data_IF_563703455649
#
_entry.id   IF_563703455649
#
_cell.length_a   1.000
_cell.length_b   1.000
_cell.length_c   1.000
_cell.angle_alpha   90.00
_cell.angle_beta   90.00
_cell.angle_gamma   90.00
#
_symmetry.space_group_name_H-M   'P 1'
#
loop_
_entity.id
_entity.type
_entity.pdbx_description
1 polymer ?
#
# COMPACT_ATOMS: atom_id res chain seq x y z
N UNK A 1 72.68 -19.20 159.46
CA UNK A 1 71.14 -18.81 160.13
C UNK A 1 70.74 -19.74 160.67
N UNK A 2 70.62 -19.79 162.37
CA UNK A 2 69.73 -21.23 163.16
C UNK A 2 68.40 -20.12 162.65
N UNK A 3 67.53 -20.94 162.19
CA UNK A 3 66.09 -20.95 162.22
C UNK A 3 65.57 -20.86 163.88
N UNK A 4 65.12 -20.04 164.18
CA UNK A 4 64.10 -19.58 165.12
C UNK A 4 63.22 -20.68 165.46
N UNK A 5 63.46 -21.80 166.51
CA UNK A 5 62.51 -22.78 167.30
C UNK A 5 61.94 -22.44 168.05
N UNK A 6 60.51 -22.27 167.80
CA UNK A 6 58.68 -22.05 168.45
C UNK A 6 58.62 -23.36 168.98
N UNK A 7 58.38 -22.90 170.37
CA UNK A 7 57.93 -24.05 170.99
C UNK A 7 56.87 -24.60 170.98
N UNK A 8 56.33 -25.77 170.93
CA UNK A 8 54.84 -26.36 170.92
C UNK A 8 53.95 -25.75 170.71
N UNK A 9 54.42 -25.00 172.12
CA UNK A 9 53.23 -24.00 172.80
C UNK A 9 52.11 -22.68 171.64
N UNK A 10 53.44 -22.47 171.50
CA UNK A 10 53.34 -21.18 171.00
C UNK A 10 52.71 -21.30 169.20
N UNK A 11 52.67 -22.77 168.61
CA UNK A 11 52.11 -23.23 167.33
C UNK A 11 50.75 -23.70 167.73
N UNK A 12 50.83 -23.99 168.64
CA UNK A 12 49.28 -24.54 169.08
C UNK A 12 48.50 -23.44 169.38
N UNK A 13 48.83 -22.41 170.10
CA UNK A 13 48.01 -21.01 170.25
C UNK A 13 48.16 -20.54 169.05
N UNK A 14 48.84 -20.50 168.11
CA UNK A 14 48.83 -19.37 166.95
C UNK A 14 47.44 -20.39 166.51
N UNK A 15 47.37 -21.32 165.93
CA UNK A 15 46.66 -21.79 164.96
C UNK A 15 45.21 -22.60 166.14
N UNK A 16 45.17 -21.62 167.29
CA UNK A 16 43.90 -22.01 168.40
C UNK A 16 43.43 -20.54 167.69
N UNK A 17 44.28 -19.35 167.98
CA UNK A 17 43.61 -17.99 167.21
C UNK A 17 43.85 -17.90 166.13
N UNK A 18 43.81 -18.47 164.66
CA UNK A 18 43.79 -18.54 163.39
C UNK A 18 42.14 -19.97 163.38
N UNK A 19 41.93 -20.62 164.54
CA UNK A 19 40.68 -21.69 164.29
C UNK A 19 39.50 -20.52 164.46
N UNK A 20 40.09 -19.25 165.86
CA UNK A 20 38.91 -18.49 166.17
C UNK A 20 38.66 -17.15 165.38
N UNK A 21 39.31 -16.83 164.49
CA UNK A 21 39.19 -15.69 163.34
C UNK A 21 38.54 -16.67 161.83
N UNK A 22 38.92 -18.00 162.59
CA UNK A 22 37.44 -18.69 161.36
C UNK A 22 38.08 -18.88 159.96
N UNK A 23 39.90 -18.55 160.03
CA UNK A 23 40.68 -19.42 158.66
C UNK A 23 41.14 -20.35 158.55
N UNK A 24 41.45 -21.18 157.85
CA UNK A 24 42.16 -22.66 157.72
C UNK A 24 43.47 -22.25 157.69
N UNK A 25 44.01 -23.44 158.64
CA UNK A 25 45.11 -23.31 159.38
C UNK A 25 45.93 -24.07 158.91
N UNK A 26 46.64 -23.58 157.56
CA UNK A 26 47.72 -24.24 156.97
C UNK A 26 49.31 -23.99 157.31
N UNK A 27 50.56 -24.37 156.84
CA UNK A 27 51.27 -24.26 157.56
C UNK A 27 51.70 -23.23 157.59
N UNK A 28 51.74 -22.64 156.40
CA UNK A 28 52.37 -20.70 156.13
C UNK A 28 51.25 -20.08 156.90
N UNK A 29 49.98 -20.26 157.30
CA UNK A 29 49.03 -19.35 158.38
C UNK A 29 49.83 -19.34 159.37
N UNK A 30 49.99 -20.36 159.88
CA UNK A 30 51.05 -20.55 161.20
C UNK A 30 52.16 -19.73 161.10
N UNK A 31 52.97 -20.15 160.06
CA UNK A 31 54.08 -19.31 159.99
C UNK A 31 53.77 -17.43 159.99
N UNK A 32 52.87 -17.28 159.23
CA UNK A 32 52.17 -15.92 158.83
C UNK A 32 51.70 -15.11 160.70
N UNK A 33 51.18 -16.15 161.67
CA UNK A 33 51.20 -15.60 163.05
C UNK A 33 51.94 -16.01 163.74
N UNK A 34 53.04 -16.25 163.52
CA UNK A 34 54.09 -16.92 164.97
C UNK A 34 55.32 -15.77 164.18
N UNK A 35 55.35 -15.16 162.95
CA UNK A 35 56.67 -14.66 162.20
C UNK A 35 57.89 -15.14 162.12
N UNK A 36 57.51 -16.51 161.73
CA UNK A 36 58.81 -17.45 161.33
C UNK A 36 58.80 -18.98 161.52
N UNK A 37 60.04 -19.72 161.10
CA UNK A 37 59.35 -21.03 161.30
C UNK A 37 59.91 -22.37 159.52
N UNK A 38 60.02 -22.97 159.75
CA UNK A 38 59.65 -24.06 159.29
C UNK A 38 58.08 -24.19 158.68
N UNK A 39 57.36 -23.93 157.72
CA UNK A 39 55.30 -24.25 157.31
C UNK A 39 55.76 -25.95 157.76
N UNK A 40 56.02 -26.75 157.28
CA UNK A 40 56.10 -27.87 157.42
C UNK A 40 55.98 -28.77 159.18
N UNK A 41 57.25 -27.70 159.67
CA UNK A 41 57.37 -28.82 161.51
C UNK A 41 55.95 -27.74 161.80
N UNK A 42 55.60 -26.77 161.58
CA UNK A 42 54.75 -25.96 161.93
C UNK A 42 53.40 -26.53 161.75
N UNK A 43 52.81 -26.78 161.13
CA UNK A 43 51.64 -28.11 160.46
C UNK A 43 51.85 -29.37 161.24
N UNK A 44 53.08 -30.35 160.94
CA UNK A 44 53.12 -31.24 161.71
C UNK A 44 52.79 -30.73 163.63
N UNK A 45 53.08 -30.23 164.28
CA UNK A 45 52.64 -29.63 165.30
C UNK A 45 51.56 -29.79 165.40
N UNK A 46 50.67 -28.66 164.87
CA UNK A 46 49.46 -28.44 165.17
C UNK A 46 48.53 -29.73 164.17
N UNK A 47 48.96 -30.57 163.36
CA UNK A 47 48.30 -31.93 162.82
C UNK A 47 48.53 -32.73 164.10
N UNK A 48 49.59 -33.04 164.72
CA UNK A 48 49.80 -33.65 166.08
C UNK A 48 49.13 -33.08 167.04
N UNK A 49 48.89 -32.03 167.40
CA UNK A 49 48.05 -31.27 168.38
C UNK A 49 46.67 -31.71 168.01
N UNK A 50 46.07 -31.61 166.78
CA UNK A 50 45.05 -31.63 166.28
C UNK A 50 44.59 -33.28 166.19
N UNK A 51 45.50 -34.19 166.49
CA UNK A 51 45.36 -35.44 166.11
C UNK A 51 44.98 -35.97 167.86
N UNK A 52 45.95 -34.94 168.93
CA UNK A 52 46.03 -35.35 170.12
C UNK A 52 44.52 -34.48 170.81
N UNK A 53 43.55 -33.62 170.28
CA UNK A 53 42.61 -33.41 170.56
C UNK A 53 41.69 -34.46 170.20
N UNK A 54 41.47 -34.67 169.01
CA UNK A 54 40.92 -35.57 168.04
C UNK A 54 41.47 -36.75 168.33
N UNK A 55 42.17 -37.50 169.08
CA UNK A 55 42.37 -38.48 170.23
C UNK A 55 41.04 -38.26 171.18
N UNK A 56 39.85 -38.05 170.65
CA UNK A 56 38.75 -38.35 171.06
C UNK A 56 39.25 -39.62 171.93
N UNK A 57 39.04 -39.92 173.16
CA UNK A 57 39.12 -40.93 174.23
C UNK A 57 38.34 -42.16 172.95
N UNK A 58 39.01 -43.14 172.45
CA UNK A 58 37.91 -44.06 172.60
C UNK A 58 38.00 -44.44 173.73
N UNK A 59 36.70 -44.39 174.66
CA UNK A 59 36.30 -45.22 175.86
C UNK A 59 35.72 -46.45 175.09
N UNK A 60 35.97 -47.40 175.82
CA UNK A 60 35.82 -48.93 175.32
C UNK A 60 34.65 -48.40 174.95
N UNK A 61 33.84 -48.44 173.71
CA UNK A 61 32.17 -48.58 173.32
C UNK A 61 31.81 -50.30 174.29
N UNK A 62 31.54 -49.85 175.47
CA UNK A 62 30.75 -50.61 176.16
C UNK A 62 29.65 -50.92 175.69
N UNK A 63 29.84 -51.97 175.15
CA UNK A 63 28.49 -52.10 174.20
C UNK A 63 27.36 -51.87 174.65
N UNK A 64 26.38 -51.45 173.47
CA UNK A 64 25.17 -50.98 174.05
C UNK A 64 24.63 -52.02 174.39
N UNK A 65 23.94 -52.13 175.81
CA UNK A 65 23.18 -53.07 176.29
C UNK A 65 22.83 -53.67 174.98
N UNK A 66 22.67 -54.90 174.79
CA UNK A 66 22.07 -55.91 173.44
C UNK A 66 20.81 -55.33 173.49
N UNK A 67 20.25 -55.54 173.98
CA UNK A 67 18.38 -54.40 173.58
C UNK A 67 18.73 -53.11 172.91
N UNK A 68 19.54 -52.55 173.90
CA UNK A 68 19.72 -50.75 172.81
C UNK A 68 20.62 -51.12 171.34
N UNK A 69 21.22 -51.83 171.02
CA UNK A 69 21.90 -52.26 170.26
C UNK A 69 20.53 -52.59 169.05
N UNK A 70 20.11 -54.39 169.49
CA UNK A 70 19.00 -54.34 168.51
C UNK A 70 18.08 -53.69 168.28
N UNK A 71 17.62 -52.89 169.46
CA UNK A 71 17.03 -51.59 168.60
C UNK A 71 17.06 -50.62 168.05
N UNK A 72 18.56 -50.14 168.14
CA UNK A 72 18.82 -49.49 167.11
C UNK A 72 18.96 -49.94 165.95
N UNK A 73 19.64 -51.24 165.92
CA UNK A 73 19.43 -52.57 164.52
C UNK A 73 18.11 -51.89 163.40
N UNK A 74 17.36 -52.24 164.11
CA UNK A 74 15.98 -52.42 163.91
C UNK A 74 15.33 -51.20 163.48
N UNK A 75 15.55 -50.12 164.04
CA UNK A 75 15.11 -48.82 163.81
C UNK A 75 16.26 -48.31 162.57
N UNK A 76 17.37 -49.00 162.58
CA UNK A 76 17.90 -48.28 161.39
C UNK A 76 17.62 -49.48 159.90
N UNK A 77 17.36 -50.55 160.11
CA UNK A 77 16.65 -51.22 158.91
C UNK A 77 15.33 -50.87 158.62
N UNK A 78 14.55 -50.61 159.33
CA UNK A 78 12.87 -49.84 159.32
C UNK A 78 12.76 -48.25 158.22
N UNK A 79 14.17 -47.54 158.29
CA UNK A 79 14.37 -46.32 157.75
C UNK A 79 15.16 -46.75 156.90
N UNK A 80 16.27 -47.92 156.68
CA UNK A 80 16.46 -48.05 154.82
C UNK A 80 15.36 -49.02 154.48
N UNK A 81 14.78 -49.35 154.82
CA UNK A 81 12.99 -50.11 154.24
C UNK A 81 12.32 -48.77 153.59
N UNK A 82 12.00 -48.17 154.61
CA UNK A 82 11.54 -46.71 154.11
C UNK A 82 12.27 -45.96 153.71
N UNK A 83 13.29 -45.54 153.41
CA UNK A 83 13.90 -44.98 152.48
C UNK A 83 14.44 -45.74 150.90
N UNK A 84 14.27 -47.09 150.85
CA UNK A 84 14.26 -47.78 149.59
C UNK A 84 12.89 -47.56 148.85
N UNK A 85 11.96 -47.70 149.88
CA UNK A 85 10.44 -47.59 149.68
C UNK A 85 10.19 -46.22 148.76
N UNK A 86 10.67 -45.49 149.70
CA UNK A 86 10.61 -43.61 149.00
C UNK A 86 10.88 -43.55 147.69
N UNK A 87 12.44 -43.95 147.73
CA UNK A 87 13.39 -43.93 146.66
C UNK A 87 12.42 -44.92 145.30
N UNK A 88 11.96 -45.81 145.68
CA UNK A 88 11.24 -46.90 144.47
C UNK A 88 9.97 -46.16 143.94
N UNK A 89 9.58 -45.33 144.83
CA UNK A 89 7.88 -44.50 144.64
C UNK A 89 8.77 -43.45 143.91
N UNK A 90 9.65 -42.74 144.40
CA UNK A 90 10.82 -41.46 143.59
C UNK A 90 10.77 -41.72 142.41
N UNK A 91 11.40 -43.05 141.95
CA UNK A 91 12.50 -43.50 140.93
C UNK A 91 10.82 -43.47 139.71
N UNK A 92 9.43 -44.33 139.65
CA UNK A 92 8.29 -44.48 139.35
C UNK A 92 8.00 -43.64 139.46
N UNK A 93 7.58 -42.30 139.58
CA UNK A 93 7.21 -41.07 139.47
C UNK A 93 8.05 -40.75 138.89
N UNK A 94 9.34 -40.46 138.34
CA UNK A 94 10.20 -39.69 137.51
C UNK A 94 10.04 -40.79 136.08
N UNK A 95 10.04 -42.30 136.06
CA UNK A 95 10.22 -42.74 134.82
C UNK A 95 8.73 -42.89 134.52
N UNK A 96 7.38 -42.46 135.38
CA UNK A 96 5.82 -42.21 134.51
C UNK A 96 6.06 -40.59 133.70
N UNK A 97 6.35 -39.76 134.31
CA UNK A 97 6.64 -38.41 134.42
C UNK A 97 7.28 -38.19 132.95
N UNK A 98 8.48 -39.15 132.86
CA UNK A 98 9.69 -39.12 132.16
C UNK A 98 8.75 -39.75 130.72
N UNK A 99 7.96 -41.24 130.65
CA UNK A 99 7.23 -41.96 129.71
C UNK A 99 6.25 -41.20 129.35
N UNK A 100 5.39 -39.90 130.06
CA UNK A 100 4.72 -39.16 129.41
C UNK A 100 5.36 -37.89 128.65
N UNK A 101 6.61 -37.69 129.10
CA UNK A 101 7.15 -36.54 128.08
C UNK A 101 7.42 -36.70 126.83
N UNK A 102 8.04 -38.05 126.91
CA UNK A 102 8.36 -39.05 125.73
C UNK A 102 7.54 -39.24 125.03
N UNK A 103 6.24 -39.77 125.28
CA UNK A 103 4.48 -39.88 124.52
C UNK A 103 4.35 -38.57 124.06
N UNK A 104 4.22 -37.53 124.72
CA UNK A 104 3.72 -36.25 124.10
C UNK A 104 4.89 -35.52 123.39
N UNK A 105 6.61 -35.76 123.49
CA UNK A 105 7.13 -35.78 122.51
C UNK A 105 7.05 -35.62 120.98
N UNK A 106 7.14 -37.52 121.32
CA UNK A 106 6.73 -38.42 120.00
C UNK A 106 5.23 -37.80 119.30
N UNK A 107 3.68 -37.30 120.07
CA UNK A 107 3.22 -37.35 119.42
C UNK A 107 3.11 -35.49 118.72
N UNK A 108 4.05 -34.64 119.13
CA UNK A 108 3.93 -33.49 118.64
C UNK A 108 4.94 -33.95 117.96
N UNK A 109 5.90 -34.58 117.75
CA UNK A 109 6.82 -34.68 116.59
C UNK A 109 6.41 -35.55 115.27
N UNK A 110 5.43 -36.17 115.71
CA UNK A 110 4.35 -37.15 114.67
C UNK A 110 3.14 -36.14 114.23
N UNK A 111 2.47 -35.53 114.53
CA UNK A 111 1.69 -34.18 114.38
C UNK A 111 2.70 -33.28 113.63
N UNK A 112 3.61 -32.59 113.74
CA UNK A 112 4.38 -31.68 112.97
C UNK A 112 5.31 -32.58 111.38
N UNK A 113 5.09 -33.72 111.58
CA UNK A 113 5.82 -34.48 110.49
C UNK A 113 4.48 -35.18 109.81
N UNK A 114 3.32 -35.11 110.30
CA UNK A 114 2.02 -35.31 109.33
C UNK A 114 1.55 -33.51 108.65
N UNK A 115 2.00 -32.85 109.36
CA UNK A 115 1.74 -31.54 108.88
C UNK A 115 2.89 -30.83 107.66
N UNK A 116 4.22 -31.29 107.54
CA UNK A 116 5.12 -31.28 107.15
C UNK A 116 5.01 -31.97 105.37
N UNK A 117 4.77 -33.03 106.03
CA UNK A 117 4.18 -34.23 104.85
C UNK A 117 2.94 -33.79 104.11
N UNK A 118 1.94 -33.26 104.37
CA UNK A 118 0.70 -32.41 104.01
C UNK A 118 1.28 -31.10 103.17
N UNK A 119 2.28 -30.37 103.41
CA UNK A 119 2.45 -29.11 103.02
C UNK A 119 3.59 -29.60 102.06
N UNK A 120 4.52 -30.46 101.65
CA UNK A 120 5.24 -30.86 101.21
C UNK A 120 4.19 -31.19 100.13
N UNK A 121 3.32 -32.12 100.03
CA UNK A 121 2.06 -32.72 99.17
C UNK A 121 1.48 -31.45 98.55
N UNK A 122 0.95 -30.82 99.34
CA UNK A 122 0.37 -29.50 98.49
C UNK A 122 1.51 -28.61 97.60
N UNK A 123 2.54 -28.18 98.29
CA UNK A 123 3.92 -27.69 97.21
C UNK A 123 4.32 -28.38 95.77
N UNK A 124 4.49 -30.12 96.08
CA UNK A 124 4.37 -30.66 94.74
C UNK A 124 3.25 -30.95 93.73
N UNK A 125 2.28 -30.27 94.29
CA UNK A 125 1.03 -30.49 93.33
C UNK A 125 0.84 -29.32 92.73
N UNK A 126 1.35 -28.35 93.33
CA UNK A 126 1.93 -26.70 92.46
C UNK A 126 2.83 -26.95 91.80
N UNK A 127 3.96 -27.73 91.89
CA UNK A 127 5.13 -27.51 91.55
C UNK A 127 4.73 -28.21 89.68
N UNK A 128 3.95 -29.33 89.56
CA UNK A 128 3.30 -30.04 88.94
C UNK A 128 2.37 -29.49 87.88
N UNK A 129 1.63 -28.36 88.69
CA UNK A 129 0.60 -27.32 88.56
C UNK A 129 1.49 -26.55 87.28
N UNK A 130 2.33 -25.84 88.15
CA UNK A 130 3.18 -25.02 86.94
C UNK A 130 4.52 -25.60 85.98
N UNK A 131 5.02 -26.71 86.18
CA UNK A 131 5.22 -27.50 85.05
C UNK A 131 4.32 -27.68 83.80
N UNK A 132 3.29 -28.22 84.04
CA UNK A 132 2.21 -27.89 83.06
C UNK A 132 2.02 -26.82 82.47
N UNK A 133 1.89 -25.42 83.10
CA UNK A 133 2.01 -24.66 82.69
C UNK A 133 3.36 -24.18 81.61
N UNK A 134 4.32 -24.53 82.00
CA UNK A 134 5.45 -23.71 81.35
C UNK A 134 5.29 -24.94 80.16
N UNK A 135 4.98 -26.37 80.04
CA UNK A 135 5.10 -27.24 78.95
C UNK A 135 4.33 -26.21 77.92
N UNK A 136 3.15 -26.16 78.07
CA UNK A 136 1.95 -25.91 77.41
C UNK A 136 2.53 -24.13 76.99
N UNK A 137 3.27 -23.59 78.03
CA UNK A 137 3.77 -22.30 76.96
C UNK A 137 4.76 -23.03 76.31
N UNK A 138 5.62 -23.32 76.47
CA UNK A 138 6.92 -23.94 75.79
C UNK A 138 5.99 -24.38 73.83
N UNK A 139 5.27 -25.49 74.04
CA UNK A 139 4.58 -25.49 73.18
C UNK A 139 4.02 -24.17 72.11
N UNK A 140 3.07 -23.76 73.16
CA UNK A 140 2.84 -22.68 72.08
C UNK A 140 3.83 -21.64 71.76
N UNK A 141 4.61 -20.77 72.31
CA UNK A 141 5.67 -20.88 72.04
C UNK A 141 6.46 -21.22 70.72
N UNK A 142 6.54 -23.05 70.28
CA UNK A 142 7.28 -23.53 69.33
C UNK A 142 6.21 -23.18 68.17
N UNK A 143 4.37 -23.09 68.24
CA UNK A 143 4.02 -23.20 67.30
C UNK A 143 3.24 -21.82 66.38
N UNK A 144 4.48 -20.91 68.19
CA UNK A 144 4.05 -19.60 67.66
C UNK A 144 5.31 -19.07 66.15
N UNK A 145 6.59 -19.94 66.53
CA UNK A 145 8.00 -19.71 65.85
C UNK A 145 7.34 -20.42 64.67
N UNK A 146 6.93 -21.23 64.56
CA UNK A 146 7.04 -22.10 63.34
C UNK A 146 5.73 -21.39 62.45
N UNK A 147 4.63 -21.18 62.59
CA UNK A 147 3.85 -20.13 62.03
C UNK A 147 4.43 -19.18 61.69
N UNK A 148 5.00 -18.28 62.32
CA UNK A 148 5.67 -16.69 62.06
C UNK A 148 7.12 -17.32 61.09
N UNK A 149 7.68 -18.52 60.89
CA UNK A 149 8.45 -19.14 59.94
C UNK A 149 8.01 -19.15 58.65
N UNK A 150 6.66 -19.57 58.65
CA UNK A 150 5.74 -20.38 57.31
C UNK A 150 5.43 -19.00 56.70
N UNK A 151 4.85 -17.89 57.46
CA UNK A 151 4.50 -16.47 57.19
C UNK A 151 5.32 -16.01 56.63
N UNK A 152 6.51 -15.40 56.75
CA UNK A 152 7.96 -15.61 56.78
C UNK A 152 8.22 -16.00 55.34
N UNK A 153 8.09 -16.84 54.88
CA UNK A 153 8.26 -17.73 53.87
C UNK A 153 7.53 -17.48 52.97
N UNK A 154 6.45 -17.94 53.11
CA UNK A 154 5.08 -17.29 52.19
C UNK A 154 5.36 -15.72 51.70
N UNK A 155 5.83 -14.78 52.32
CA UNK A 155 6.43 -13.38 52.01
C UNK A 155 7.09 -12.94 51.47
N UNK A 156 8.13 -13.75 51.82
CA UNK A 156 9.63 -14.10 50.73
C UNK A 156 9.20 -14.66 49.49
N UNK A 157 8.83 -15.41 49.01
CA UNK A 157 7.85 -16.39 48.28
C UNK A 157 6.79 -15.24 46.86
N UNK A 158 5.91 -14.78 48.41
CA UNK A 158 5.20 -13.36 47.43
C UNK A 158 5.88 -11.96 46.78
N UNK A 159 7.01 -11.86 47.67
CA UNK A 159 8.02 -10.84 47.29
C UNK A 159 8.72 -10.80 46.05
N UNK A 160 9.25 -12.54 45.44
CA UNK A 160 9.81 -12.80 44.92
C UNK A 160 8.98 -12.64 42.78
N UNK A 161 7.87 -13.16 43.70
CA UNK A 161 6.16 -13.19 42.56
C UNK A 161 6.38 -11.42 42.13
N UNK A 162 6.00 -10.56 43.03
CA UNK A 162 5.80 -9.64 42.69
C UNK A 162 7.31 -8.94 42.01
N UNK A 163 8.19 -9.17 42.52
CA UNK A 163 9.33 -8.33 41.70
C UNK A 163 9.65 -9.08 40.26
N UNK A 164 9.25 -10.66 39.77
CA UNK A 164 9.19 -11.12 38.54
C UNK A 164 8.09 -10.60 37.83
N UNK A 165 7.17 -10.32 38.16
CA UNK A 165 5.52 -9.70 38.04
C UNK A 165 6.04 -8.38 37.59
N UNK A 166 7.04 -7.25 38.31
CA UNK A 166 7.33 -5.94 37.85
C UNK A 166 8.36 -5.84 36.79
N UNK A 167 8.97 -6.76 36.26
CA UNK A 167 10.34 -7.46 35.74
C UNK A 167 9.36 -7.64 34.14
N UNK A 168 8.56 -8.83 33.98
CA UNK A 168 7.51 -8.50 33.46
C UNK A 168 6.70 -7.35 32.50
N UNK A 169 6.17 -6.84 33.16
CA UNK A 169 5.72 -5.74 33.06
C UNK A 169 6.25 -4.34 32.58
N UNK A 170 7.41 -4.34 32.75
CA UNK A 170 8.56 -3.20 32.44
C UNK A 170 9.34 -3.87 31.14
N UNK A 171 9.22 -5.54 30.96
CA UNK A 171 9.63 -5.67 29.58
C UNK A 171 8.50 -5.45 28.78
N UNK A 172 7.43 -5.98 29.11
CA UNK A 172 6.06 -6.17 28.36
C UNK A 172 5.65 -3.98 27.82
N UNK A 173 6.16 -3.48 28.76
CA UNK A 173 5.81 -1.80 28.54
C UNK A 173 7.40 -1.33 27.65
N UNK A 174 8.04 -1.56 27.55
CA UNK A 174 9.65 -1.47 26.73
C UNK A 174 9.00 -2.28 25.45
N UNK A 175 8.49 -3.42 25.20
CA UNK A 175 7.67 -4.24 24.03
C UNK A 175 6.90 -2.76 23.39
N UNK A 176 5.94 -2.64 24.17
CA UNK A 176 4.76 -1.64 24.03
C UNK A 176 5.02 -0.22 23.41
N UNK A 177 6.15 -0.11 23.89
CA UNK A 177 6.78 1.26 23.18
C UNK A 177 7.76 1.33 22.05
N UNK A 178 8.28 0.09 22.04
CA UNK A 178 8.98 -0.25 20.72
C UNK A 178 8.15 -0.71 19.15
N UNK A 179 6.94 -1.01 19.71
CA UNK A 179 6.41 -0.98 18.59
C UNK A 179 5.63 0.18 18.66
N UNK A 180 5.14 0.99 19.35
CA UNK A 180 4.34 2.51 18.98
C UNK A 180 5.48 3.48 18.20
N UNK A 181 6.43 3.20 18.50
CA UNK A 181 8.19 4.13 17.75
C UNK A 181 7.88 3.32 16.39
N UNK A 182 8.36 2.65 16.44
CA UNK A 182 7.73 1.81 15.08
C UNK A 182 6.81 1.81 14.30
N UNK A 183 5.56 2.27 14.81
CA UNK A 183 4.28 2.50 14.09
C UNK A 183 3.96 3.88 13.92
N UNK A 184 4.91 5.01 14.67
CA UNK A 184 4.70 6.13 14.37
C UNK A 184 6.03 6.35 13.15
N UNK A 185 7.02 5.64 13.32
CA UNK A 185 8.16 5.72 12.53
C UNK A 185 7.58 5.27 11.33
N UNK A 186 6.81 4.31 10.59
CA UNK A 186 5.79 3.74 9.75
C UNK A 186 4.95 5.04 8.77
N UNK A 187 4.04 5.32 10.36
CA UNK A 187 3.32 6.05 9.93
C UNK A 187 3.49 7.95 9.19
N UNK A 188 4.71 8.08 9.63
CA UNK A 188 5.32 9.54 8.71
C UNK A 188 6.09 8.75 7.78
N UNK A 189 7.04 7.62 7.48
CA UNK A 189 7.35 7.45 6.41
C UNK A 189 6.05 7.40 4.94
N UNK A 190 5.27 6.65 5.15
CA UNK A 190 4.22 6.41 5.04
C UNK A 190 3.37 7.55 3.90
N UNK A 191 3.11 8.54 5.07
CA UNK A 191 2.84 10.33 5.14
C UNK A 191 3.71 11.14 3.89
N UNK A 192 5.24 11.02 4.27
CA UNK A 192 6.31 11.71 3.57
C UNK A 192 5.74 10.85 2.19
N UNK A 193 6.16 9.47 1.75
CA UNK A 193 5.62 9.03 0.83
C UNK A 193 4.08 9.57 0.00
N UNK A 194 3.23 9.26 0.73
CA UNK A 194 2.11 9.85 0.30
C UNK A 194 1.98 11.41 -0.07
N UNK A 195 2.56 12.46 0.39
CA UNK A 195 2.88 13.58 -0.28
C UNK A 195 3.90 13.42 -1.30
N UNK A 196 4.85 12.73 -1.38
CA UNK A 196 5.34 12.64 -2.58
C UNK A 196 4.51 12.20 -3.77
N UNK A 197 3.69 11.81 -3.95
CA UNK A 197 2.69 10.77 -4.64
C UNK A 197 2.12 12.14 -4.87
N UNK A 198 1.41 12.47 -3.53
CA UNK A 198 0.66 13.88 -3.92
C UNK A 198 1.24 15.00 -5.01
N UNK A 199 2.26 15.58 -4.94
CA UNK A 199 3.48 16.20 -5.53
C UNK A 199 3.56 15.72 -6.44
N UNK A 200 4.20 14.77 -7.11
CA UNK A 200 4.10 13.98 -8.57
C UNK A 200 2.83 14.03 -9.49
N UNK A 201 1.93 13.31 -8.71
CA UNK A 201 0.40 13.88 -9.16
C UNK A 201 -0.10 15.12 -9.60
N UNK A 202 0.21 15.62 -8.83
CA UNK A 202 0.36 17.71 -9.26
C UNK A 202 1.17 17.82 -10.62
N UNK A 203 2.53 17.97 -10.55
CA UNK A 203 2.98 17.95 -11.38
C UNK A 203 2.75 17.03 -12.87
N UNK A 204 2.53 16.11 -12.48
CA UNK A 204 1.72 15.29 -14.19
C UNK A 204 0.73 16.22 -14.52
N UNK A 205 -0.14 16.50 -13.81
CA UNK A 205 -1.54 17.23 -14.19
C UNK A 205 -0.71 18.11 -14.73
N UNK A 206 -0.61 19.22 -14.30
CA UNK A 206 0.12 20.52 -14.53
C UNK A 206 0.72 20.54 -15.82
N UNK A 207 1.60 19.17 -16.42
CA UNK A 207 2.70 18.91 -17.61
C UNK A 207 1.81 18.31 -18.57
N UNK A 208 0.97 18.01 -18.33
CA UNK A 208 -0.85 17.57 -19.29
C UNK A 208 -1.70 18.17 -19.45
N UNK A 209 -1.81 19.61 -18.65
CA UNK A 209 -2.48 20.45 -18.74
C UNK A 209 -1.19 21.45 -19.70
N UNK A 210 -0.49 21.38 -19.64
CA UNK A 210 0.62 22.40 -20.74
C UNK A 210 1.04 21.46 -22.27
N UNK A 211 0.46 20.18 -22.29
CA UNK A 211 0.36 19.79 -23.71
C UNK A 211 -0.82 19.68 -24.01
N UNK A 212 -2.30 19.88 -23.21
CA UNK A 212 -3.48 19.86 -23.87
C UNK A 212 -3.33 21.35 -24.69
N UNK A 213 -3.16 22.55 -23.84
CA UNK A 213 -3.03 23.74 -24.11
C UNK A 213 -1.95 23.96 -25.18
N UNK A 214 -0.80 23.36 -25.33
CA UNK A 214 -0.39 23.48 -26.68
C UNK A 214 -0.83 22.51 -27.68
N UNK A 215 -1.25 21.53 -27.32
CA UNK A 215 -2.28 20.81 -29.08
C UNK A 215 -3.47 21.32 -29.09
N UNK A 216 -4.43 22.20 -28.28
CA UNK A 216 -5.37 23.18 -28.41
C UNK A 216 -4.94 24.56 -29.50
N UNK A 217 -3.71 24.83 -28.99
CA UNK A 217 -3.02 25.57 -29.89
C UNK A 217 -2.65 25.46 -31.41
N UNK A 218 -1.95 24.37 -31.31
CA UNK A 218 -1.98 24.03 -32.38
C UNK A 218 -2.67 23.37 -32.88
N UNK A 219 -4.19 22.89 -33.21
CA UNK A 219 -5.17 22.78 -33.74
C UNK A 219 -6.15 23.58 -34.08
N UNK A 220 -5.93 24.72 -33.19
CA UNK A 220 -6.13 26.19 -33.95
C UNK A 220 -5.38 26.65 -34.77
N UNK A 221 -4.19 26.61 -34.53
CA UNK A 221 -3.46 26.92 -35.85
C UNK A 221 -3.66 26.78 -36.86
N UNK A 222 -3.93 25.33 -37.16
CA UNK A 222 -4.36 23.93 -38.27
C UNK A 222 -5.24 24.64 -38.65
N UNK A 223 -6.70 24.99 -37.52
CA UNK A 223 -7.69 25.35 -38.31
C UNK A 223 -7.70 26.34 -38.96
N UNK A 224 -7.14 27.75 -38.55
CA UNK A 224 -7.09 28.69 -39.14
C UNK A 224 -6.50 29.00 -40.78
N UNK A 225 -5.40 27.99 -40.57
CA UNK A 225 -4.13 27.69 -41.72
C UNK A 225 -5.61 27.06 -42.87
N UNK A 226 -6.52 25.88 -42.49
CA UNK A 226 -7.31 25.42 -43.40
C UNK A 226 -8.24 26.88 -43.80
N UNK A 227 -9.06 27.25 -42.79
CA UNK A 227 -9.96 28.41 -43.17
C UNK A 227 -9.25 29.09 -44.21
N UNK A 228 -7.73 29.81 -44.14
CA UNK A 228 -7.30 30.69 -45.00
C UNK A 228 -7.00 29.87 -46.45
N UNK A 229 -6.67 28.49 -46.02
CA UNK A 229 -6.50 27.31 -47.36
C UNK A 229 -8.24 27.74 -48.33
N UNK A 230 -9.03 27.39 -47.51
CA UNK A 230 -10.59 27.07 -47.75
C UNK A 230 -10.73 28.58 -48.60
N UNK A 231 -10.62 29.39 -47.78
CA UNK A 231 -10.89 31.16 -48.53
C UNK A 231 -10.17 30.82 -49.67
N UNK A 232 -8.86 30.99 -49.95
CA UNK A 232 -8.10 30.64 -51.06
C UNK A 232 -8.58 30.20 -52.38
N UNK A 233 -9.40 28.66 -52.21
CA UNK A 233 -9.92 27.83 -52.97
C UNK A 233 -11.11 28.95 -53.20
N UNK A 234 -11.92 29.29 -52.72
CA UNK A 234 -13.36 30.21 -52.52
C UNK A 234 -12.86 31.02 -53.45
N UNK A 235 -11.83 31.91 -53.10
CA UNK A 235 -11.82 32.87 -54.23
C UNK A 235 -11.18 32.64 -55.83
N UNK A 236 -10.37 31.59 -55.47
CA UNK A 236 -9.81 30.73 -57.01
C UNK A 236 -11.09 30.41 -57.69
N UNK A 237 -12.35 29.35 -57.21
CA UNK A 237 -13.33 29.23 -57.62
C UNK A 237 -14.17 30.39 -58.06
N UNK A 238 -14.51 31.16 -57.42
CA UNK A 238 -15.36 32.46 -57.83
C UNK A 238 -14.89 33.07 -59.46
N UNK A 239 -13.34 33.45 -59.26
CA UNK A 239 -12.37 33.38 -60.54
C UNK A 239 -12.90 32.49 -61.48
N UNK A 240 -13.00 30.92 -61.78
CA UNK A 240 -12.80 29.87 -62.32
C UNK A 240 -14.41 30.56 -63.12
N UNK A 241 -15.13 30.81 -62.42
CA UNK A 241 -16.52 30.86 -62.59
C UNK A 241 -16.63 32.03 -63.64
N UNK A 242 -15.94 33.31 -62.70
CA UNK A 242 -16.31 34.40 -63.94
C UNK A 242 -15.43 34.21 -64.94
N UNK A 243 -14.56 33.62 -65.03
CA UNK A 243 -13.99 33.14 -66.60
C UNK A 243 -14.76 32.11 -66.74
N UNK A 244 -15.60 31.48 -66.74
CA UNK A 244 -16.20 30.61 -67.50
C UNK A 244 -17.35 31.15 -67.84
N UNK A 245 -18.03 32.34 -66.95
CA UNK A 245 -18.86 32.99 -67.79
C UNK A 245 -18.51 34.03 -68.91
N UNK A 246 -17.17 34.63 -68.57
CA UNK A 246 -16.88 35.34 -69.88
C UNK A 246 -16.45 34.60 -70.63
N UNK A 247 -15.99 33.11 -70.84
CA UNK A 247 -16.16 32.09 -71.60
C UNK A 247 -17.37 32.23 -72.35
N UNK A 248 -18.45 31.79 -71.22
CA UNK A 248 -19.61 31.85 -72.10
C UNK A 248 -20.05 32.54 -73.22
N UNK A 249 -19.76 33.94 -72.44
CA UNK A 249 -20.33 34.87 -73.25
C UNK A 249 -19.92 35.27 -74.50
N UNK A 250 -18.67 35.11 -74.51
CA UNK A 250 -17.62 35.15 -75.56
C UNK A 250 -18.08 34.12 -76.72
N UNK A 251 -18.66 32.54 -76.48
CA UNK A 251 -19.13 31.48 -77.02
C UNK A 251 -20.23 32.38 -77.80
N UNK A 252 -21.38 32.98 -76.38
CA UNK A 252 -22.58 32.81 -77.00
C UNK A 252 -22.58 34.31 -78.53
N UNK A 253 -21.35 35.09 -78.44
CA UNK A 253 -20.84 36.33 -79.09
C UNK A 253 -20.59 36.21 -80.13
N UNK A 254 -19.54 34.79 -80.28
CA UNK A 254 -19.44 34.10 -81.35
C UNK A 254 -20.58 32.97 -82.08
N UNK A 255 -21.39 32.83 -81.47
CA UNK A 255 -22.31 31.88 -82.05
C UNK A 255 -23.30 32.87 -83.19
N UNK A 256 -23.53 34.03 -81.68
CA UNK A 256 -24.17 35.28 -83.05
C UNK A 256 -23.98 35.91 -84.23
N UNK A 257 -22.39 35.77 -84.20
CA UNK A 257 -21.48 36.29 -85.09
C UNK A 257 -21.97 34.88 -86.29
N UNK A 258 -21.53 33.82 -85.68
CA UNK A 258 -21.60 32.76 -87.17
C UNK A 258 -22.94 32.96 -87.73
N UNK A 259 -24.74 33.12 -86.59
CA UNK A 259 -25.86 33.02 -86.93
C UNK A 259 -25.72 34.24 -88.23
N UNK A 260 -25.32 35.21 -87.73
CA UNK A 260 -25.49 36.59 -88.52
C UNK A 260 -24.57 36.05 -90.00
N UNK A 261 -23.21 35.73 -90.35
CA UNK A 261 -22.79 35.76 -91.04
C UNK A 261 -23.13 34.42 -92.11
N UNK A 262 -24.11 33.62 -91.42
CA UNK A 262 -24.72 32.63 -91.80
C UNK A 262 -26.05 33.29 -92.66
N UNK A 263 -26.54 34.04 -91.86
CA UNK A 263 -27.58 34.61 -92.41
C UNK A 263 -27.42 35.71 -93.80
N UNK A 264 -26.28 36.55 -93.97
CA UNK A 264 -25.69 36.43 -94.59
C UNK A 264 -25.17 35.93 -95.94
N UNK A 265 -24.40 34.70 -95.58
CA UNK A 265 -24.19 33.73 -96.49
C UNK A 265 -25.70 33.02 -97.48
N UNK A 266 -26.74 33.15 -96.68
CA UNK A 266 -27.84 32.23 -96.80
C UNK A 266 -28.74 33.50 -97.99
N UNK A 267 -28.24 35.01 -97.20
CA UNK A 267 -29.01 35.80 -98.12
C UNK A 267 -28.30 36.41 -99.01
N UNK A 268 -26.70 35.74 -99.66
CA UNK A 268 -26.11 35.99 -100.85
C UNK A 268 -26.00 34.51 -101.46
N UNK A 269 -26.40 33.31 -100.96
CA UNK A 269 -27.23 32.62 -101.39
C UNK A 269 -28.51 32.28 -102.53
N UNK A 270 -29.22 33.33 -101.93
CA UNK A 270 -30.95 33.62 -102.49
C UNK A 270 -30.72 34.56 -102.98
N UNK A 271 -30.31 35.19 -103.20
CA UNK A 271 -29.34 36.72 -104.47
C UNK A 271 -28.78 35.99 -105.29
N UNK A 272 -27.93 34.87 -105.72
CA UNK A 272 -26.89 34.49 -106.28
C UNK A 272 -28.55 32.85 -107.31
N UNK A 273 -29.49 32.91 -106.07
CA UNK A 273 -30.14 31.73 -106.93
C UNK A 273 -31.08 32.47 -107.54
N UNK A 274 -31.70 33.46 -107.30
CA UNK A 274 -32.71 34.89 -108.14
C UNK A 274 -31.46 35.35 -109.13
N UNK A 275 -30.53 35.66 -109.02
CA UNK A 275 -29.72 35.64 -110.51
C UNK A 275 -29.83 34.41 -111.27
N UNK A 276 -29.45 33.24 -110.99
CA UNK A 276 -29.67 31.92 -111.64
C UNK A 276 -30.85 32.04 -111.90
N UNK A 277 -32.38 32.23 -111.56
CA UNK A 277 -33.00 32.19 -112.09
C UNK A 277 -33.20 32.72 -113.07
N UNK A 278 -33.27 34.39 -113.00
CA UNK A 278 -32.89 35.35 -114.09
C UNK A 278 -32.07 34.91 -115.58
N UNK A 279 -30.94 34.25 -115.44
CA UNK A 279 -30.06 34.13 -116.21
C UNK A 279 -31.01 32.89 -117.37
N UNK A 280 -31.65 31.69 -116.65
CA UNK A 280 -32.49 30.92 -117.02
C UNK A 280 -33.64 31.81 -117.49
N UNK A 281 -34.34 32.25 -117.16
CA UNK A 281 -35.01 32.99 -117.53
C UNK A 281 -34.66 33.54 -118.98
N UNK A 282 -33.17 34.31 -118.85
CA UNK A 282 -32.88 35.05 -120.10
C UNK A 282 -32.32 33.79 -121.30
N UNK A 283 -31.90 32.55 -120.54
CA UNK A 283 -31.58 31.78 -121.27
C UNK A 283 -32.81 31.07 -122.46
N UNK A 284 -33.98 30.75 -121.86
CA UNK A 284 -35.36 30.21 -122.42
C UNK A 284 -35.45 31.79 -123.34
N UNK A 285 -35.50 32.66 -123.16
CA UNK A 285 -35.96 33.50 -124.07
C UNK A 285 -34.29 33.25 -124.82
N UNK A 286 -33.25 33.46 -125.01
CA UNK A 286 -32.32 33.25 -126.24
C UNK A 286 -32.62 31.49 -126.84
N UNK A 287 -32.90 30.94 -126.12
CA UNK A 287 -33.30 29.38 -127.24
C UNK A 287 -35.22 29.64 -128.10
N UNK A 288 -35.99 30.48 -127.42
CA UNK A 288 -37.01 30.68 -127.86
C UNK A 288 -37.05 31.59 -129.36
N UNK A 289 -35.98 32.81 -129.24
CA UNK A 289 -35.42 33.57 -130.17
C UNK A 289 -34.73 32.92 -131.15
N UNK A 290 -33.63 31.82 -130.60
CA UNK A 290 -32.87 30.84 -131.79
C UNK A 290 -33.87 30.31 -132.53
N UNK A 291 -34.90 29.67 -131.86
CA UNK A 291 -35.68 28.33 -133.01
C UNK A 291 -36.60 29.91 -133.74
N UNK A 292 -36.87 30.98 -133.24
CA UNK A 292 -37.48 31.55 -134.36
C UNK A 292 -36.55 32.05 -135.61
N UNK A 293 -35.21 32.37 -135.37
CA UNK A 293 -34.58 32.84 -136.06
C UNK A 293 -34.00 31.46 -137.47
N UNK A 294 -34.07 30.38 -136.73
CA UNK A 294 -33.74 28.96 -137.48
C UNK A 294 -34.78 28.44 -138.41
N UNK A 295 -36.75 28.93 -137.70
CA UNK A 295 -37.78 28.81 -138.38
C UNK A 295 -37.69 30.30 -139.40
N UNK A 296 -36.88 31.47 -139.33
CA UNK A 296 -37.12 31.93 -140.61
C UNK A 296 -35.85 31.85 -141.48
N UNK A 297 -34.77 31.20 -141.08
CA UNK A 297 -33.73 30.55 -141.94
C UNK A 297 -34.20 30.12 -142.67
N UNK A 298 -34.93 28.67 -142.19
CA UNK A 298 -35.39 27.69 -143.10
C UNK A 298 -36.22 28.30 -144.01
N UNK A 299 -37.61 29.02 -143.85
CA UNK A 299 -38.65 29.60 -144.47
C UNK A 299 -37.96 30.28 -145.94
N UNK A 300 -36.80 31.02 -145.65
CA UNK A 300 -35.87 32.11 -146.39
C UNK A 300 -35.08 31.13 -147.56
N UNK A 301 -34.37 29.75 -147.08
CA UNK A 301 -33.90 28.49 -147.97
C UNK A 301 -34.75 28.58 -148.57
N UNK A 302 -36.08 27.73 -148.32
CA UNK A 302 -36.78 27.18 -149.05
C UNK A 302 -37.78 28.00 -150.29
N UNK A 303 -37.82 29.26 -149.97
CA UNK A 303 -37.80 30.31 -150.60
C UNK A 303 -36.91 31.01 -151.73
N UNK A 304 -35.50 30.80 -151.75
CA UNK A 304 -34.39 30.57 -152.27
C UNK A 304 -34.36 29.63 -153.57
N UNK A 305 -34.50 28.15 -152.92
CA UNK A 305 -34.63 27.24 -153.73
C UNK A 305 -35.89 26.85 -154.58
N UNK A 306 -37.01 27.92 -154.64
CA UNK A 306 -38.08 27.87 -155.09
C UNK A 306 -37.71 28.71 -156.46
N UNK A 307 -37.09 29.79 -156.09
CA UNK A 307 -36.68 30.93 -156.86
C UNK A 307 -35.52 30.85 -157.71
N UNK A 308 -34.48 29.45 -157.58
CA UNK A 308 -33.51 28.84 -158.11
C UNK A 308 -34.08 28.01 -159.23
N UNK A 309 -34.90 26.82 -158.71
CA UNK A 309 -35.40 26.25 -159.19
C UNK A 309 -36.59 26.82 -161.12
N UNK A 310 -37.20 27.90 -160.67
CA UNK A 310 -37.56 29.07 -161.41
C UNK A 310 -36.43 29.47 -162.29
N UNK A 311 -35.37 29.88 -162.23
CA UNK A 311 -34.24 30.02 -163.53
C UNK A 311 -34.30 29.41 -163.64
N UNK A 312 -33.59 28.20 -163.25
CA UNK A 312 -33.14 26.73 -163.82
C UNK A 312 -33.91 26.57 -164.97
N UNK A 313 -35.41 26.27 -165.00
CA UNK A 313 -36.68 26.23 -165.50
C UNK A 313 -36.31 27.08 -167.17
N UNK A 314 -36.25 28.40 -166.90
CA UNK A 314 -36.19 29.72 -167.47
C UNK A 314 -35.02 29.53 -168.44
N UNK A 315 -33.36 29.38 -168.09
CA UNK A 315 -32.28 29.29 -168.79
C UNK A 315 -32.35 27.62 -169.34
N UNK A 316 -33.10 26.55 -169.24
CA UNK A 316 -33.59 25.41 -170.17
C UNK A 316 -34.36 25.95 -171.30
N UNK A 317 -34.90 26.92 -171.35
CA UNK A 317 -36.16 27.02 -172.28
C UNK A 317 -35.34 28.47 -173.13
N UNK A 318 -34.50 28.82 -172.59
CA UNK A 318 -33.91 30.15 -173.54
C UNK A 318 -32.78 29.48 -174.50
N UNK A 319 -31.92 28.01 -173.97
CA UNK A 319 -31.28 27.47 -174.53
C UNK A 319 -31.64 26.31 -175.73
N UNK A 320 -33.22 25.90 -175.48
CA UNK A 320 -34.00 25.57 -176.59
C UNK A 320 -34.18 26.75 -177.47
N UNK A 321 -34.81 26.91 -177.06
CA UNK A 321 -34.93 28.69 -177.93
C UNK A 321 -33.78 28.81 -179.06
N UNK A 322 -32.89 28.83 -178.25
CA UNK A 322 -31.04 29.30 -179.20
C UNK A 322 -31.23 28.55 -180.00
N UNK A 323 -30.91 26.66 -179.70
CA UNK A 323 -30.66 25.86 -180.38
C UNK A 323 -32.02 26.36 -181.94
N UNK A 324 -32.97 26.01 -181.17
CA UNK A 324 -34.54 26.09 -182.85
C UNK A 324 -33.62 27.40 -183.66
N UNK A 325 -33.44 28.43 -183.17
CA UNK A 325 -32.94 29.31 -184.16
C UNK A 325 -31.91 29.45 -185.12
N UNK A 326 -30.78 28.60 -184.48
CA UNK A 326 -29.69 27.94 -184.74
C UNK A 326 -29.53 27.13 -186.22
N UNK A 327 -30.72 26.20 -186.31
CA UNK A 327 -31.38 25.26 -186.65
C UNK A 327 -31.76 25.57 -187.87
N UNK A 328 -32.61 26.58 -188.21
CA UNK A 328 -33.89 27.10 -188.71
C UNK A 328 -32.08 28.48 -189.71
N UNK A 329 -31.50 28.67 -188.98
CA UNK A 329 -30.47 29.18 -190.16
C UNK A 329 -29.72 28.65 -190.66
N UNK A 330 -29.23 27.29 -190.38
CA UNK A 330 -28.53 26.38 -191.29
C UNK A 330 -29.68 25.43 -192.27
N UNK A 331 -30.68 25.74 -192.08
CA UNK A 331 -31.60 25.38 -193.70
C UNK A 331 -31.72 26.35 -194.40
N UNK A 332 -31.80 27.85 -194.11
CA UNK A 332 -32.25 28.86 -194.79
C UNK A 332 -30.77 28.89 -195.72
N UNK A 333 -29.61 28.49 -195.11
CA UNK A 333 -28.52 28.72 -195.73
C UNK A 333 -28.20 28.11 -196.94
N UNK A 334 -28.68 26.78 -196.90
CA UNK A 334 -28.42 25.35 -197.56
C UNK A 334 -29.46 25.86 -198.38
N UNK A 335 -31.09 25.91 -198.55
CA UNK A 335 -31.86 26.56 -199.29
C UNK A 335 -31.12 27.42 -200.67
N UNK A 336 -30.53 28.98 -199.67
CA UNK A 336 -30.05 29.89 -200.75
C UNK A 336 -28.95 28.90 -201.58
N UNK A 337 -28.07 28.28 -201.17
CA UNK A 337 -26.97 27.40 -202.03
C UNK A 337 -27.19 26.76 -203.36
N UNK A 338 -28.74 26.03 -202.40
CA UNK A 338 -29.64 25.04 -203.91
C UNK A 338 -29.90 25.93 -204.49
N UNK A 339 -30.59 27.18 -204.62
CA UNK A 339 -31.52 28.24 -205.30
C UNK A 339 -29.95 28.79 -206.55
N UNK A 340 -28.72 29.16 -205.70
CA UNK A 340 -27.90 29.62 -206.73
C UNK A 340 -27.26 28.77 -208.01
N UNK A 341 -27.04 27.29 -207.55
CA UNK A 341 -27.10 26.17 -207.83
C UNK A 341 -27.74 26.08 -209.54
N UNK A 342 -29.33 26.05 -209.40
CA UNK A 342 -30.46 25.83 -209.93
C UNK A 342 -30.31 27.22 -210.67
N UNK A 343 -29.86 28.00 -210.83
CA UNK A 343 -29.77 29.56 -211.72
C UNK A 343 -28.60 29.51 -212.30
N UNK A 344 -27.62 28.70 -212.05
CA UNK A 344 -25.93 28.28 -212.85
C UNK A 344 -26.83 27.25 -214.09
N UNK A 345 -27.57 26.52 -214.11
CA UNK A 345 -27.93 25.64 -214.97
C UNK A 345 -29.08 26.30 -215.86
N UNK A 346 -29.54 27.04 -215.87
CA UNK A 346 -31.17 27.45 -216.34
C UNK A 346 -29.65 28.48 -217.56
N UNK A 347 -28.79 29.28 -217.09
CA UNK A 347 -27.96 29.73 -218.02
C UNK A 347 -27.13 29.11 -218.76
N UNK A 348 -26.81 27.85 -218.42
CA UNK A 348 -26.28 27.35 -219.44
C UNK A 348 -27.38 26.09 -220.35
N UNK A 349 -28.28 26.09 -219.84
CA UNK A 349 -28.88 25.52 -221.29
C UNK A 349 -29.63 26.67 -222.29
N UNK A 350 -29.46 27.81 -221.69
CA UNK A 350 -30.23 29.48 -222.44
C UNK A 350 -29.05 29.53 -223.48
N UNK A 351 -28.10 29.46 -223.35
CA UNK A 351 -26.57 29.11 -224.02
C UNK A 351 -26.49 27.95 -225.62
N UNK A 352 -27.03 27.23 -224.72
CA UNK A 352 -27.10 26.17 -225.81
C UNK A 352 -27.82 26.01 -226.98
N UNK A 353 -29.19 26.71 -226.54
CA UNK A 353 -30.31 27.02 -227.60
C UNK A 353 -29.93 28.36 -228.60
N UNK A 354 -29.00 29.06 -228.11
CA UNK A 354 -28.45 30.45 -228.83
C UNK A 354 -27.54 29.37 -229.46
N UNK A 355 -26.89 28.38 -229.46
CA UNK A 355 -25.71 28.01 -230.05
C UNK A 355 -26.35 27.08 -231.34
N UNK A 356 -27.40 26.48 -231.21
CA UNK A 356 -28.16 25.61 -232.22
C UNK A 356 -28.50 26.51 -233.43
N UNK A 357 -29.05 27.68 -232.92
CA UNK A 357 -29.96 28.46 -234.18
C UNK A 357 -28.76 29.37 -235.04
N UNK A 358 -27.53 29.26 -234.88
CA UNK A 358 -26.41 30.02 -235.24
C UNK A 358 -26.07 28.80 -236.38
N UNK A 359 -25.71 27.60 -236.23
CA UNK A 359 -25.12 26.75 -237.44
C UNK A 359 -25.79 26.16 -238.33
N UNK A 360 -27.01 26.25 -238.71
CA UNK A 360 -27.80 25.65 -239.75
C UNK A 360 -28.11 26.95 -240.95
N UNK A 361 -28.07 28.31 -240.70
CA UNK A 361 -28.39 29.22 -241.43
C UNK A 361 -26.92 29.45 -242.43
N UNK A 362 -26.29 28.73 -242.88
CA UNK A 362 -24.92 28.96 -243.76
C UNK A 362 -25.06 27.64 -244.86
N UNK A 363 -25.81 27.24 -245.96
CA UNK A 363 -25.60 26.94 -247.39
C UNK A 363 -26.69 27.35 -247.91
N UNK A 364 -26.60 27.72 -249.28
CA UNK A 364 -27.27 28.46 -250.13
C UNK A 364 -27.95 27.09 -251.09
N UNK A 365 -28.96 27.33 -251.66
CA UNK A 365 -29.71 26.15 -252.84
C UNK A 365 -29.44 24.83 -252.87
N UNK A 366 -30.40 23.58 -253.23
CA UNK A 366 -31.06 23.20 -253.77
C UNK A 366 -33.02 23.51 -253.03
N UNK A 367 -33.64 24.53 -252.77
CA UNK A 367 -34.30 24.85 -254.28
C UNK A 367 -36.01 24.17 -253.79
N UNK A 368 -36.96 24.84 -253.98
CA UNK A 368 -38.00 25.07 -253.50
C UNK A 368 -39.13 26.10 -253.65
N UNK A 369 -39.79 26.05 -254.54
CA UNK A 369 -40.64 27.05 -254.82
C UNK A 369 -42.16 27.45 -253.78
N UNK A 370 -42.52 28.30 -253.89
CA UNK A 370 -44.42 28.36 -253.74
C UNK A 370 -44.67 29.26 -252.56
N UNK A 371 -46.01 30.02 -252.83
CA UNK A 371 -47.22 29.68 -252.91
C UNK A 371 -47.56 28.14 -252.47
#
# INVERSE_FOLDING_TARGET
MRPATFEPEQIIEAGRALQAEGRNITGFALRNRIGGGNPTRLRQIWDEYQASQHAAESLPVTELPAEIAEEVKAVSTALAERLTHLVTKLNDKAVRAAEYRVTEITRTAAEQAAQAEQEFADAARTVECLEGKLDELQAGNEQLTQTLREERLLRRQQEVELARLKERLVAAEQTARQNEERYQEQKTTLQEALDIEQQQLKSMREDLLKRLEKASAEANEHAEELKSERDKVNTLLSRLETRENALAQERQHHQATRDTLQQQLEQVGADLHDRTSEIAIERDRVSTLTSRLESQEKTSILQQQRMEREIEKLADRCTRLEKQRDDALLEVTREKEAIAALRGETDALQRQNQSLMAALAGNKQTGGQNA
#
